data_IF_510391866661
#
_entry.id   IF_510391866661
#
_cell.length_a   1.000
_cell.length_b   1.000
_cell.length_c   1.000
_cell.angle_alpha   90.00
_cell.angle_beta   90.00
_cell.angle_gamma   90.00
#
_symmetry.space_group_name_H-M   'P 1'
#
loop_
_entity.id
_entity.type
_entity.pdbx_description
1 polymer ?
#
# COMPACT_ATOMS: atom_id res chain seq x y z
N UNK A 1 10.97 -0.35 -22.20
CA UNK A 1 10.73 0.83 -20.69
C UNK A 1 12.05 0.88 -20.13
N UNK A 2 12.69 2.01 -19.33
CA UNK A 2 13.69 1.71 -18.32
C UNK A 2 12.87 1.07 -17.31
N UNK A 3 13.95 1.15 -16.31
CA UNK A 3 13.87 0.71 -14.86
C UNK A 3 12.98 1.06 -13.78
N UNK A 4 12.88 2.34 -14.30
CA UNK A 4 11.67 3.11 -13.43
C UNK A 4 10.60 3.51 -13.89
N UNK A 5 10.46 3.18 -15.78
CA UNK A 5 8.89 3.40 -16.41
C UNK A 5 8.32 2.09 -15.35
N UNK A 6 9.32 0.91 -15.70
CA UNK A 6 8.74 -0.45 -15.41
C UNK A 6 8.25 -0.29 -13.96
N UNK A 7 8.88 0.09 -12.80
CA UNK A 7 8.50 0.29 -11.87
C UNK A 7 7.30 1.29 -11.57
N UNK A 8 7.51 2.09 -12.32
CA UNK A 8 5.48 2.79 -11.96
C UNK A 8 4.78 2.61 -12.28
N UNK A 9 5.07 1.60 -13.52
CA UNK A 9 3.90 0.66 -14.64
C UNK A 9 3.65 -0.80 -13.46
N UNK A 10 4.65 -1.20 -12.75
CA UNK A 10 4.35 -2.16 -11.29
C UNK A 10 3.37 -1.72 -10.64
N UNK A 11 3.97 -0.39 -10.04
CA UNK A 11 2.87 0.01 -8.59
C UNK A 11 1.61 0.23 -9.71
N UNK A 12 1.79 0.90 -10.44
CA UNK A 12 -0.37 0.93 -10.73
C UNK A 12 -0.85 0.04 -11.43
N UNK A 13 -0.34 -0.84 -11.93
CA UNK A 13 -0.98 -2.52 -12.11
C UNK A 13 -1.37 -3.02 -10.70
N UNK A 14 -0.51 -3.01 -9.37
CA UNK A 14 -0.34 -3.38 -8.23
C UNK A 14 -2.04 -2.65 -7.77
N UNK A 15 -2.16 -1.39 -7.69
CA UNK A 15 -3.12 -0.65 -7.05
C UNK A 15 -4.06 -0.76 -7.79
N UNK A 16 -4.33 -0.78 -9.33
CA UNK A 16 -5.40 -1.59 -10.32
C UNK A 16 -5.96 -2.87 -9.76
N UNK A 17 -5.13 -3.23 -9.46
CA UNK A 17 -5.32 -5.38 -9.46
C UNK A 17 -6.06 -5.34 -7.94
N UNK A 18 -6.02 -4.48 -7.24
CA UNK A 18 -6.76 -4.77 -5.95
C UNK A 18 -7.92 -3.55 -5.30
N UNK A 19 -7.28 -2.37 -6.19
CA UNK A 19 -8.81 -1.26 -6.40
C UNK A 19 -10.14 -1.86 -7.12
N UNK A 20 -11.75 -1.38 -6.80
CA UNK A 20 -12.24 -1.25 -7.37
C UNK A 20 -12.85 -3.40 -7.33
N UNK A 21 -12.83 -3.73 -6.20
CA UNK A 21 -13.35 -5.22 -5.83
C UNK A 21 -14.38 -4.86 -5.73
N UNK A 22 -14.91 -3.74 -4.56
CA UNK A 22 -16.09 -2.89 -4.27
C UNK A 22 -16.89 -2.36 -4.86
N UNK A 23 -16.45 -2.14 -6.37
CA UNK A 23 -17.07 -1.64 -7.71
C UNK A 23 -16.39 0.04 -7.76
N UNK A 24 -15.33 0.97 -6.64
CA UNK A 24 -14.52 2.13 -6.78
C UNK A 24 -13.28 1.54 -7.38
N UNK A 25 -13.52 1.85 -8.85
CA UNK A 25 -12.11 1.58 -9.14
C UNK A 25 -11.07 2.76 -9.14
N UNK A 26 -11.26 3.84 -8.55
CA UNK A 26 -10.14 4.62 -8.13
C UNK A 26 -9.57 4.72 -6.30
N UNK A 27 -9.90 4.12 -5.73
CA UNK A 27 -9.72 3.82 -4.51
C UNK A 27 -9.81 2.48 -3.91
N UNK A 28 -8.80 2.15 -2.81
CA UNK A 28 -9.27 0.64 -2.15
C UNK A 28 -9.41 1.16 -0.60
N UNK A 29 -10.44 -0.14 -0.58
CA UNK A 29 -11.34 0.28 0.64
C UNK A 29 -10.37 -0.80 1.42
N UNK A 30 -10.74 -0.45 3.31
CA UNK A 30 -10.34 -0.98 4.09
C UNK A 30 -9.92 -2.46 3.59
N UNK A 31 -11.02 -3.07 3.02
CA UNK A 31 -10.57 -4.43 3.03
C UNK A 31 -9.37 -5.12 2.03
N UNK A 32 -9.57 -4.05 0.62
CA UNK A 32 -8.63 -4.49 -0.54
C UNK A 32 -7.35 -3.91 0.30
N UNK A 33 -7.19 -2.85 1.11
CA UNK A 33 -6.04 -2.17 1.58
C UNK A 33 -5.03 -3.50 2.13
N UNK A 34 -6.17 -4.58 2.73
CA UNK A 34 -5.93 -5.30 4.16
C UNK A 34 -5.27 -7.13 3.25
N UNK A 35 -5.79 -6.99 1.93
CA UNK A 35 -5.85 -7.67 1.32
C UNK A 35 -4.59 -8.01 0.22
N UNK A 36 -4.04 -6.39 -0.26
CA UNK A 36 -3.07 -5.54 -0.70
C UNK A 36 -1.94 -5.92 0.18
N UNK A 37 -1.64 -5.52 1.02
CA UNK A 37 -0.66 -6.19 2.28
C UNK A 37 0.00 -6.96 2.35
N UNK A 38 -1.38 -8.13 2.87
CA UNK A 38 -1.31 -9.42 3.18
C UNK A 38 -0.45 -10.35 1.54
N UNK A 39 -0.71 -9.93 0.48
CA UNK A 39 0.09 -10.38 -0.65
C UNK A 39 1.64 -10.13 -1.22
N UNK A 40 1.38 -9.04 -1.23
CA UNK A 40 2.44 -7.93 -1.59
C UNK A 40 3.62 -7.61 -0.92
N UNK A 41 3.01 -7.31 0.64
CA UNK A 41 4.34 -6.83 1.49
C UNK A 41 4.13 -7.59 2.84
N UNK A 42 4.02 -9.31 2.38
CA UNK A 42 4.15 -10.50 3.95
C UNK A 42 5.39 -9.95 4.95
N UNK A 43 6.48 -9.47 4.22
CA UNK A 43 7.38 -9.26 4.97
C UNK A 43 7.21 -7.89 6.02
N UNK A 44 6.55 -7.28 5.89
CA UNK A 44 5.98 -5.96 6.42
C UNK A 44 5.03 -6.23 7.61
N UNK A 45 3.97 -7.53 7.20
CA UNK A 45 3.10 -8.31 7.73
C UNK A 45 3.55 -9.38 9.01
N UNK A 46 4.74 -9.43 8.80
CA UNK A 46 5.14 -10.41 9.73
C UNK A 46 5.25 -9.98 11.34
N UNK A 47 5.13 -8.78 11.26
CA UNK A 47 4.52 -8.21 12.41
C UNK A 47 3.34 -8.42 13.05
N UNK A 48 2.57 -7.77 11.49
CA UNK A 48 1.25 -7.09 11.74
C UNK A 48 0.27 -8.44 11.80
N UNK A 49 0.31 -9.51 12.22
CA UNK A 49 -0.10 -10.99 12.57
C UNK A 49 -1.44 -10.46 13.39
N UNK A 50 -2.12 -8.89 13.72
CA UNK A 50 -2.79 -8.79 14.59
C UNK A 50 -3.83 -7.93 13.40
N UNK A 51 -4.98 -8.33 13.74
CA UNK A 51 -5.84 -7.06 12.82
C UNK A 51 -5.47 -5.62 13.30
N UNK A 52 -5.14 -5.45 14.65
CA UNK A 52 -5.08 -3.95 15.11
C UNK A 52 -3.55 -3.50 14.55
N UNK A 53 -2.68 -4.11 13.79
CA UNK A 53 -1.91 -3.30 13.19
C UNK A 53 -2.33 -3.00 11.79
N UNK A 54 -3.20 -3.80 10.97
CA UNK A 54 -3.74 -3.51 10.02
C UNK A 54 -4.62 -2.44 10.13
N UNK A 55 -5.25 -2.16 11.08
CA UNK A 55 -5.93 -1.05 11.13
C UNK A 55 -5.35 0.44 11.76
N UNK A 56 -4.40 0.12 12.68
CA UNK A 56 -3.20 1.43 12.29
C UNK A 56 -2.80 1.20 11.13
N UNK A 57 -2.15 0.37 10.59
CA UNK A 57 -1.37 0.83 9.17
C UNK A 57 -2.51 1.42 8.23
N UNK A 58 -3.50 1.39 7.96
CA UNK A 58 -4.92 2.34 7.24
C UNK A 58 -4.93 3.47 7.64
N UNK A 59 -5.33 3.44 9.46
CA UNK A 59 -5.30 4.71 9.39
C UNK A 59 -4.36 5.69 9.62
N UNK A 60 -3.33 5.30 9.01
CA UNK A 60 -1.59 6.30 8.84
C UNK A 60 -1.86 6.01 7.22
N UNK A 61 -2.55 5.39 6.47
CA UNK A 61 -2.78 5.31 5.23
C UNK A 61 -3.69 6.29 4.48
N UNK A 62 -5.07 6.22 5.31
CA UNK A 62 -5.78 7.21 4.94
C UNK A 62 -5.62 8.64 5.52
N UNK A 63 -4.85 9.70 4.74
CA UNK A 63 -4.78 10.55 5.32
C UNK A 63 -5.68 11.59 5.39
N UNK A 64 -6.68 11.65 4.44
CA UNK A 64 -7.95 12.56 4.31
C UNK A 64 -8.71 12.22 5.39
N UNK A 65 -8.51 11.22 5.54
CA UNK A 65 -10.12 10.44 6.62
C UNK A 65 -11.12 10.22 6.08
N UNK A 66 -10.91 10.14 4.95
CA UNK A 66 -12.51 9.65 3.81
C UNK A 66 -12.43 8.25 4.31
N UNK A 67 -11.85 7.05 4.73
CA UNK A 67 -11.70 5.82 5.17
C UNK A 67 -11.75 4.83 3.60
N UNK A 68 -11.21 5.79 3.01
CA UNK A 68 -10.44 4.85 1.08
C UNK A 68 -9.41 5.51 1.30
N UNK A 69 -8.61 4.62 0.72
CA UNK A 69 -6.98 4.59 0.04
C UNK A 69 -7.17 5.36 -1.43
N UNK A 70 -6.43 6.50 -1.53
CA UNK A 70 -6.44 6.61 -3.34
C UNK A 70 -5.35 6.30 -3.38
N UNK A 71 -4.70 6.33 -4.79
CA UNK A 71 -3.35 6.20 -5.79
C UNK A 71 -2.42 6.66 -5.05
N UNK A 72 -2.51 8.41 -4.77
CA UNK A 72 -1.54 9.43 -4.04
C UNK A 72 -1.55 8.87 -3.00
N UNK A 73 -2.19 8.75 -2.03
CA UNK A 73 -2.04 8.03 -0.64
C UNK A 73 -1.26 6.49 -0.71
N UNK A 74 -1.33 5.07 -1.65
CA UNK A 74 -1.09 4.49 -1.59
C UNK A 74 0.75 4.33 -2.45
N UNK A 75 1.03 5.87 -2.75
CA UNK A 75 2.39 6.07 -3.15
C UNK A 75 3.50 6.60 -2.18
N UNK A 76 1.69 7.41 -1.43
CA UNK A 76 2.87 8.08 -0.52
C UNK A 76 3.66 7.25 0.87
N UNK A 77 2.53 5.98 1.08
CA UNK A 77 3.20 4.85 1.61
C UNK A 77 4.39 4.09 1.15
N UNK A 78 3.99 3.77 0.12
CA UNK A 78 5.33 2.86 -1.11
C UNK A 78 6.90 3.93 -0.80
N UNK A 79 6.48 5.05 -0.48
CA UNK A 79 7.81 5.73 -0.86
C UNK A 79 8.41 5.72 0.87
N UNK A 80 7.42 6.07 1.77
CA UNK A 80 7.83 6.13 2.56
C UNK A 80 8.41 4.71 3.62
N UNK A 81 8.50 3.76 3.23
CA UNK A 81 8.45 2.41 3.31
C UNK A 81 9.77 1.94 2.67
N UNK A 82 9.95 2.68 1.40
CA UNK A 82 10.89 2.85 0.61
C UNK A 82 12.50 3.18 1.81
N UNK A 83 12.10 4.52 2.11
CA UNK A 83 13.16 5.21 2.63
C UNK A 83 13.60 4.83 4.11
N UNK A 84 12.14 3.88 4.72
CA UNK A 84 12.67 3.03 5.66
C UNK A 84 12.97 1.75 5.79
N UNK A 85 13.05 1.31 4.36
CA UNK A 85 13.56 0.41 4.39
C UNK A 85 15.55 0.61 3.27
N UNK A 86 15.77 1.33 3.12
CA UNK A 86 16.66 2.29 2.37
C UNK A 86 17.56 2.72 3.72
N UNK A 87 17.39 3.42 4.60
CA UNK A 87 17.41 3.64 5.84
C UNK A 87 17.92 2.67 6.64
N UNK A 88 17.66 1.74 7.04
CA UNK A 88 17.54 0.15 7.19
C UNK A 88 18.89 -0.42 6.69
N UNK A 89 18.72 -0.60 5.39
CA UNK A 89 19.96 -1.13 4.12
C UNK A 89 21.27 -0.45 4.66
N UNK A 90 21.20 0.73 4.87
CA UNK A 90 22.09 1.96 4.78
C UNK A 90 23.11 2.09 6.51
N UNK A 91 22.47 1.39 6.99
CA UNK A 91 23.27 1.48 8.74
C UNK A 91 23.52 0.05 9.00
#
# INVERSE_FOLDING_TARGET
>A
MSHLEMAMATLIQTFDQYAGSDGKKSTLSKAEVKTLVEKELPGLLQGAKNPDEVDKFLKNLDLNRDSEVDFQEFIMLIGALTCALHDHFCK
#
